data_IF_954673558693
#
_entry.id   IF_954673558693
#
_cell.length_a   1.000
_cell.length_b   1.000
_cell.length_c   1.000
_cell.angle_alpha   90.00
_cell.angle_beta   90.00
_cell.angle_gamma   90.00
#
_symmetry.space_group_name_H-M   'P 1'
#
loop_
_entity.id
_entity.type
_entity.pdbx_description
1 polymer ?
#
# COMPACT_ATOMS: atom_id res chain seq x y z
N UNK A 1 15.45 10.58 -0.52
CA UNK A 1 14.81 11.85 -0.93
C UNK A 1 13.16 11.25 -0.98
N UNK A 2 12.29 12.09 -0.69
CA UNK A 2 10.95 12.09 -0.21
C UNK A 2 10.59 12.41 -1.97
N UNK A 3 9.91 11.43 -2.23
CA UNK A 3 9.10 11.44 -3.95
C UNK A 3 7.56 12.08 -3.33
N UNK A 4 6.91 13.16 -4.49
CA UNK A 4 6.28 13.45 -4.32
C UNK A 4 4.98 13.05 -5.50
N UNK A 5 3.90 12.61 -4.99
CA UNK A 5 2.55 12.68 -5.79
C UNK A 5 1.96 14.00 -6.44
N UNK A 6 2.08 14.02 -7.61
CA UNK A 6 1.01 14.80 -8.36
C UNK A 6 -0.42 14.23 -9.30
N UNK A 7 -1.55 15.00 -8.73
CA UNK A 7 -2.29 14.79 -9.18
C UNK A 7 -2.85 15.52 -10.37
N UNK A 8 -3.45 15.28 -11.36
CA UNK A 8 -3.83 16.53 -12.42
C UNK A 8 -5.72 15.99 -12.35
N UNK A 9 -6.05 16.70 -11.83
CA UNK A 9 -7.74 16.58 -12.05
C UNK A 9 -8.48 17.59 -12.98
N UNK A 10 -7.91 18.45 -13.65
CA UNK A 10 -8.10 19.20 -14.62
C UNK A 10 -7.27 19.17 -15.81
N UNK A 11 -7.65 19.37 -17.24
CA UNK A 11 -7.06 19.86 -17.98
C UNK A 11 -5.81 20.48 -18.34
N UNK A 12 -4.78 19.64 -18.83
CA UNK A 12 -3.57 20.46 -18.49
C UNK A 12 -2.60 19.89 -19.76
N UNK A 13 -1.43 20.41 -19.89
CA UNK A 13 -0.36 20.04 -20.56
C UNK A 13 1.15 19.66 -20.25
N UNK A 14 1.19 18.74 -20.02
CA UNK A 14 2.45 18.19 -19.41
C UNK A 14 3.78 17.45 -20.51
N UNK A 15 4.87 18.20 -20.21
CA UNK A 15 5.47 18.11 -21.05
C UNK A 15 7.36 17.93 -19.84
N UNK A 16 8.26 17.72 -21.00
CA UNK A 16 9.60 17.79 -19.95
C UNK A 16 10.33 19.31 -20.50
N UNK A 17 11.19 20.09 -19.35
CA UNK A 17 11.63 20.86 -19.75
C UNK A 17 12.62 20.98 -19.08
N UNK A 18 14.12 21.46 -19.43
CA UNK A 18 15.21 21.22 -18.37
C UNK A 18 15.79 20.25 -17.53
N UNK A 19 15.16 19.10 -17.46
CA UNK A 19 14.89 18.28 -16.54
C UNK A 19 13.73 17.76 -15.30
N UNK A 20 13.07 18.57 -16.02
CA UNK A 20 11.93 19.08 -15.21
C UNK A 20 10.37 19.11 -15.45
N UNK A 21 9.43 18.19 -15.21
CA UNK A 21 8.27 18.16 -15.61
C UNK A 21 7.85 19.64 -15.26
N UNK A 22 7.36 20.34 -16.97
CA UNK A 22 6.92 21.66 -16.89
C UNK A 22 5.09 21.52 -17.25
N UNK A 23 4.61 21.84 -16.29
CA UNK A 23 2.90 21.89 -15.91
C UNK A 23 2.51 23.22 -17.00
N UNK A 24 1.64 23.61 -17.94
CA UNK A 24 0.73 24.58 -18.23
C UNK A 24 -0.64 24.00 -17.88
N UNK A 25 -1.52 24.63 -17.20
CA UNK A 25 -2.45 24.61 -16.62
C UNK A 25 -3.47 25.20 -17.16
N UNK A 26 -4.46 25.45 -18.29
CA UNK A 26 -4.55 26.71 -18.49
C UNK A 26 -5.97 27.22 -18.54
N UNK A 27 -6.61 26.97 -17.38
CA UNK A 27 -7.77 27.23 -16.28
C UNK A 27 -7.61 28.38 -15.34
N UNK A 28 -6.15 28.26 -14.95
CA UNK A 28 -5.12 29.43 -14.52
C UNK A 28 -4.89 30.50 -14.49
N UNK A 29 -4.77 30.42 -16.20
CA UNK A 29 -4.66 31.99 -16.76
C UNK A 29 -5.05 32.88 -16.92
N UNK A 30 -6.65 32.44 -16.33
CA UNK A 30 -7.70 33.69 -16.11
C UNK A 30 -7.45 34.25 -15.09
N UNK A 31 -7.19 33.80 -14.01
CA UNK A 31 -6.75 34.07 -12.56
C UNK A 31 -5.72 35.12 -12.28
N UNK A 32 -4.56 35.14 -12.72
CA UNK A 32 -3.16 35.68 -12.67
C UNK A 32 -2.55 35.53 -14.08
N UNK A 33 -1.82 36.44 -14.55
CA UNK A 33 -0.84 35.93 -16.02
C UNK A 33 0.21 35.41 -16.12
N UNK A 34 0.57 35.06 -14.20
CA UNK A 34 2.24 34.88 -14.11
C UNK A 34 2.17 33.21 -13.72
N UNK A 35 0.52 33.00 -12.99
CA UNK A 35 0.77 31.67 -12.22
C UNK A 35 0.43 29.86 -13.14
N UNK A 36 0.03 30.22 -14.42
CA UNK A 36 -0.09 29.12 -15.29
C UNK A 36 0.32 27.95 -15.65
N UNK A 37 2.08 28.36 -14.97
CA UNK A 37 3.04 27.34 -15.29
C UNK A 37 3.86 27.29 -14.19
N UNK A 38 3.91 25.80 -13.93
CA UNK A 38 4.85 25.22 -12.99
C UNK A 38 5.57 24.34 -13.64
N UNK A 39 6.88 23.87 -12.56
CA UNK A 39 7.37 23.07 -12.92
C UNK A 39 8.14 22.38 -12.14
N UNK A 40 8.20 20.85 -12.16
CA UNK A 40 8.97 20.15 -10.64
C UNK A 40 10.01 19.19 -11.18
N UNK A 41 11.27 19.19 -10.42
CA UNK A 41 12.27 18.39 -10.94
C UNK A 41 11.81 16.63 -10.63
N UNK A 42 12.15 16.05 -11.94
CA UNK A 42 11.27 14.91 -12.51
C UNK A 42 11.99 13.65 -10.67
N UNK A 43 13.03 14.12 -11.08
CA UNK A 43 13.85 13.01 -10.14
C UNK A 43 13.24 13.05 -8.26
N UNK A 44 12.33 14.26 -8.44
CA UNK A 44 11.48 14.52 -7.06
C UNK A 44 9.93 13.86 -7.04
N UNK A 45 9.92 12.89 -8.23
CA UNK A 45 8.50 12.47 -8.86
C UNK A 45 8.33 11.17 -8.73
N UNK A 46 7.52 10.59 -7.62
CA UNK A 46 7.32 9.24 -7.55
C UNK A 46 6.40 8.97 -8.45
N UNK A 47 5.20 9.40 -8.31
CA UNK A 47 3.78 9.30 -8.75
C UNK A 47 3.14 10.25 -9.37
N UNK A 48 2.75 9.95 -11.08
CA UNK A 48 1.74 10.86 -11.39
C UNK A 48 0.16 10.47 -11.72
N UNK A 49 -0.62 11.26 -11.33
CA UNK A 49 -2.11 10.53 -11.35
C UNK A 49 -2.63 11.63 -12.50
N UNK A 50 -3.16 11.18 -13.71
CA UNK A 50 -4.10 11.38 -14.70
C UNK A 50 -5.31 11.11 -14.38
N UNK A 51 -5.98 12.56 -14.00
CA UNK A 51 -7.60 12.29 -13.55
C UNK A 51 -8.14 12.89 -14.40
N UNK A 52 -7.96 13.87 -15.78
CA UNK A 52 -9.08 13.89 -16.51
C UNK A 52 -8.86 14.01 -17.93
N UNK A 53 -9.93 13.81 -18.72
CA UNK A 53 -9.82 12.74 -20.22
C UNK A 53 -9.17 14.26 -21.20
N UNK A 54 -8.93 15.49 -20.68
CA UNK A 54 -8.12 16.32 -21.22
C UNK A 54 -6.69 16.72 -21.06
N UNK A 55 -6.04 15.65 -20.17
CA UNK A 55 -4.90 15.96 -20.12
C UNK A 55 -3.92 15.33 -21.33
N UNK A 56 -2.55 16.08 -21.68
CA UNK A 56 -1.91 15.96 -22.74
C UNK A 56 -0.55 15.73 -21.85
N UNK A 57 0.37 14.49 -22.59
CA UNK A 57 1.59 14.25 -21.73
C UNK A 57 2.49 14.09 -22.95
N UNK A 58 3.84 14.80 -23.11
CA UNK A 58 4.91 14.10 -23.84
C UNK A 58 5.43 13.05 -23.71
N UNK A 59 5.29 12.44 -24.87
CA UNK A 59 6.30 10.84 -24.90
C UNK A 59 7.71 11.33 -23.91
N UNK A 60 8.38 12.34 -24.21
CA UNK A 60 9.62 12.67 -24.01
C UNK A 60 9.30 12.87 -21.91
N UNK A 61 8.32 13.23 -22.13
CA UNK A 61 8.12 13.72 -20.20
C UNK A 61 7.63 11.80 -19.94
N UNK A 62 6.96 11.29 -19.97
CA UNK A 62 6.76 9.64 -20.11
C UNK A 62 8.20 9.08 -20.11
N UNK A 63 8.80 8.75 -20.61
CA UNK A 63 10.19 8.36 -20.85
C UNK A 63 10.77 9.01 -19.41
N UNK A 64 11.18 9.96 -19.44
CA UNK A 64 11.85 10.86 -17.94
C UNK A 64 11.42 10.45 -16.71
N UNK A 65 10.14 10.16 -16.71
CA UNK A 65 9.29 10.00 -15.54
C UNK A 65 9.91 8.26 -15.06
N UNK A 66 9.56 7.34 -16.00
CA UNK A 66 9.40 6.19 -16.22
C UNK A 66 11.10 5.80 -16.09
N UNK A 67 12.48 6.31 -16.04
CA UNK A 67 13.30 6.54 -16.18
C UNK A 67 13.78 6.51 -14.64
N UNK A 68 13.51 7.09 -13.91
CA UNK A 68 13.48 8.05 -12.75
C UNK A 68 12.95 6.89 -11.92
N UNK A 69 12.22 5.71 -12.08
CA UNK A 69 11.30 5.05 -11.68
C UNK A 69 9.82 5.71 -10.79
N UNK A 70 9.40 6.87 -11.61
CA UNK A 70 7.97 7.27 -11.40
C UNK A 70 7.13 6.28 -11.68
N UNK A 71 6.18 5.84 -11.21
CA UNK A 71 5.01 5.78 -12.03
C UNK A 71 3.70 6.57 -12.27
N UNK A 72 3.10 6.48 -13.28
CA UNK A 72 1.91 7.16 -13.80
C UNK A 72 0.92 6.53 -13.74
N UNK A 73 -0.31 6.94 -12.88
CA UNK A 73 -1.70 6.20 -12.93
C UNK A 73 -2.96 7.17 -14.12
N UNK A 74 -3.25 6.14 -14.92
CA UNK A 74 -4.34 6.80 -15.67
C UNK A 74 -5.31 6.27 -15.06
N UNK A 75 -6.50 7.73 -14.60
CA UNK A 75 -7.82 7.06 -13.95
C UNK A 75 -8.81 7.05 -15.18
N UNK A 76 -10.26 6.40 -15.42
CA UNK A 76 -11.57 6.40 -15.77
C UNK A 76 -12.08 7.32 -15.49
N UNK A 77 -13.28 6.95 -16.16
CA UNK A 77 -14.28 8.18 -16.20
C UNK A 77 -15.37 8.58 -14.86
N UNK A 78 -15.18 7.53 -14.13
CA UNK A 78 -15.64 7.80 -12.33
C UNK A 78 -14.19 8.18 -11.85
N UNK A 79 -13.29 8.36 -12.67
CA UNK A 79 -12.36 9.16 -11.47
C UNK A 79 -11.40 7.96 -10.73
N UNK A 80 -11.44 6.37 -11.15
CA UNK A 80 -10.77 5.45 -10.21
C UNK A 80 -9.83 4.95 -11.33
N UNK A 81 -8.73 4.51 -10.26
CA UNK A 81 -6.94 4.15 -10.84
C UNK A 81 -7.94 2.95 -12.09
N UNK A 82 -7.42 2.73 -13.26
CA UNK A 82 -7.92 2.19 -14.52
C UNK A 82 -6.15 1.43 -14.52
N UNK A 83 -5.34 2.16 -15.28
CA UNK A 83 -3.66 2.01 -15.43
C UNK A 83 -2.66 2.67 -14.76
N UNK A 84 -1.71 1.60 -15.18
CA UNK A 84 -0.45 1.90 -14.61
C UNK A 84 0.35 1.65 -15.48
N UNK A 85 1.56 2.26 -15.46
CA UNK A 85 2.78 2.21 -16.06
C UNK A 85 3.82 2.08 -15.14
N UNK A 86 4.72 1.65 -15.62
CA UNK A 86 5.81 1.14 -14.34
C UNK A 86 6.81 0.85 -15.52
N UNK A 87 8.27 1.21 -14.96
CA UNK A 87 9.65 1.24 -15.07
C UNK A 87 9.53 -0.54 -15.76
N UNK A 88 9.96 -0.78 -17.01
CA UNK A 88 10.42 -2.22 -18.00
C UNK A 88 11.73 -2.52 -16.99
N UNK A 89 12.61 -2.15 -17.04
CA UNK A 89 13.60 -2.16 -15.88
C UNK A 89 14.29 -1.57 -14.79
N UNK A 90 13.12 -1.43 -13.54
CA UNK A 90 13.33 -0.98 -12.44
C UNK A 90 14.30 -1.37 -11.35
N UNK A 91 15.58 -1.94 -11.85
CA UNK A 91 16.10 -3.24 -10.78
C UNK A 91 17.86 -3.36 -11.63
N UNK A 92 18.82 -2.65 -11.66
CA UNK A 92 20.17 -3.27 -12.32
C UNK A 92 20.34 -4.62 -12.45
N UNK A 93 19.93 -5.71 -11.31
CA UNK A 93 19.69 -7.02 -10.89
C UNK A 93 18.43 -7.50 -11.32
N UNK A 94 17.54 -6.90 -11.79
CA UNK A 94 16.45 -7.52 -12.24
C UNK A 94 16.23 -9.27 -12.23
N UNK A 95 16.93 -9.40 -13.15
CA UNK A 95 17.04 -10.69 -13.91
C UNK A 95 17.22 -11.61 -12.63
N UNK A 96 18.37 -11.58 -11.72
CA UNK A 96 18.26 -12.51 -10.66
C UNK A 96 17.67 -12.55 -9.68
N UNK A 97 16.77 -11.37 -9.49
CA UNK A 97 15.61 -11.34 -8.08
C UNK A 97 14.48 -12.07 -9.07
N UNK A 98 14.19 -11.78 -10.26
CA UNK A 98 13.09 -12.68 -11.10
C UNK A 98 13.53 -14.52 -10.72
N UNK A 99 14.48 -14.75 -10.51
CA UNK A 99 15.10 -16.33 -10.27
C UNK A 99 15.09 -16.62 -9.13
N UNK A 100 15.40 -15.48 -8.22
CA UNK A 100 15.24 -15.99 -6.52
C UNK A 100 13.54 -15.99 -6.60
N UNK A 101 12.74 -14.78 -6.93
CA UNK A 101 11.35 -14.91 -6.85
C UNK A 101 10.36 -16.22 -7.18
N UNK A 102 10.89 -16.35 -8.26
CA UNK A 102 10.29 -17.90 -9.12
C UNK A 102 11.27 -19.03 -8.31
N UNK A 103 11.99 -19.33 -8.13
CA UNK A 103 12.73 -20.51 -6.72
C UNK A 103 11.98 -20.32 -5.27
N UNK A 104 11.08 -19.29 -5.20
CA UNK A 104 10.84 -19.38 -3.74
C UNK A 104 10.03 -20.64 -3.39
N UNK A 105 10.60 -21.08 -2.40
CA UNK A 105 9.93 -22.53 -2.10
C UNK A 105 8.48 -21.84 -1.11
N UNK A 106 7.52 -23.34 -1.23
CA UNK A 106 6.07 -22.96 -0.83
C UNK A 106 6.32 -22.76 0.76
N UNK A 107 7.26 -23.58 1.86
CA UNK A 107 7.31 -23.06 3.10
C UNK A 107 7.95 -21.55 3.17
N UNK A 108 8.69 -21.02 2.42
CA UNK A 108 9.09 -19.52 2.38
C UNK A 108 8.13 -19.30 2.38
N UNK A 109 7.46 -19.00 1.18
CA UNK A 109 5.99 -18.06 0.88
C UNK A 109 5.16 -18.17 2.07
N UNK A 110 4.68 -19.10 2.58
CA UNK A 110 3.79 -19.37 3.65
C UNK A 110 4.44 -18.87 5.37
N UNK A 111 6.01 -18.89 5.10
CA UNK A 111 6.21 -17.74 6.32
C UNK A 111 6.13 -16.88 5.98
N UNK A 112 6.28 -15.71 5.18
CA UNK A 112 6.63 -14.45 4.79
C UNK A 112 5.04 -14.39 4.46
N UNK A 113 4.06 -14.86 4.50
CA UNK A 113 2.11 -14.86 4.97
C UNK A 113 2.18 -14.51 6.15
N UNK A 114 2.85 -15.34 7.03
CA UNK A 114 2.88 -15.28 8.33
C UNK A 114 3.18 -13.85 8.99
N UNK A 115 4.31 -13.23 8.33
CA UNK A 115 4.62 -12.26 8.90
C UNK A 115 3.72 -11.36 8.32
N UNK A 116 3.15 -10.94 7.07
CA UNK A 116 2.22 -10.12 6.40
C UNK A 116 0.78 -10.02 7.00
N UNK A 117 0.82 -11.04 7.57
CA UNK A 117 -1.07 -10.97 7.78
C UNK A 117 -0.82 -10.50 9.88
N UNK A 118 0.31 -10.83 10.55
CA UNK A 118 0.63 -10.85 11.68
C UNK A 118 0.54 -9.05 11.87
N UNK A 119 1.25 -8.37 10.79
CA UNK A 119 1.88 -7.06 10.63
C UNK A 119 0.59 -6.36 10.41
N UNK A 120 -0.42 -6.72 9.64
CA UNK A 120 -1.49 -6.47 9.50
C UNK A 120 -2.95 -6.40 10.38
N UNK A 121 -3.27 -7.67 11.06
CA UNK A 121 -3.64 -7.50 12.32
C UNK A 121 -3.09 -6.09 13.65
N UNK A 122 -1.82 -6.67 13.84
CA UNK A 122 -1.28 -5.30 14.64
C UNK A 122 -1.70 -3.99 14.16
N UNK A 123 -1.43 -3.72 12.95
CA UNK A 123 -1.69 -1.92 12.58
C UNK A 123 -3.25 -2.10 12.62
N UNK A 124 -4.28 -3.05 12.50
CA UNK A 124 -5.80 -3.10 12.51
C UNK A 124 -6.07 -2.65 13.93
N UNK A 125 -5.27 -3.64 15.12
CA UNK A 125 -5.48 -2.97 16.07
C UNK A 125 -4.97 -2.04 16.91
N UNK A 126 -4.06 -1.30 16.14
CA UNK A 126 -3.72 0.35 16.55
C UNK A 126 -4.57 1.04 16.50
N UNK A 127 -5.08 0.97 15.20
CA UNK A 127 -5.93 1.58 14.38
C UNK A 127 -7.30 1.60 15.63
N UNK A 128 -7.85 0.54 15.80
CA UNK A 128 -9.00 0.34 16.73
C UNK A 128 -8.53 0.46 18.40
N UNK A 129 -7.09 0.59 18.61
CA UNK A 129 -7.18 1.09 19.96
C UNK A 129 -6.81 2.50 20.18
N UNK A 130 -6.72 3.14 19.01
CA UNK A 130 -6.56 4.67 18.83
C UNK A 130 -7.97 4.98 19.40
N UNK A 131 -8.95 4.53 18.91
CA UNK A 131 -10.87 5.01 19.40
C UNK A 131 -11.06 4.32 20.49
N UNK A 132 -10.10 3.32 21.35
CA UNK A 132 -11.05 3.08 22.41
C UNK A 132 -11.91 1.84 22.91
N UNK A 133 -11.55 1.18 21.68
CA UNK A 133 -12.00 -0.11 21.82
C UNK A 133 -10.71 -1.61 21.86
N UNK A 134 -11.42 -2.24 22.80
CA UNK A 134 -10.33 -3.30 23.33
C UNK A 134 -10.10 -4.24 22.24
N UNK A 135 -8.50 -4.62 22.37
CA UNK A 135 -8.00 -5.45 21.16
C UNK A 135 -6.85 -5.97 21.77
N UNK A 136 -7.74 -6.96 22.62
CA UNK A 136 -6.73 -7.96 23.80
C UNK A 136 -6.77 -9.57 22.25
N UNK A 137 -8.10 -9.61 22.02
CA UNK A 137 -8.56 -10.51 21.09
C UNK A 137 -7.40 -10.42 19.50
N UNK A 138 -7.44 -9.47 19.55
CA UNK A 138 -6.45 -9.21 17.64
C UNK A 138 -5.00 -9.31 18.01
N UNK A 139 -4.22 -9.25 19.22
CA UNK A 139 -3.38 -9.39 20.02
C UNK A 139 -2.89 -10.67 20.01
N UNK A 140 -4.23 -11.30 20.32
CA UNK A 140 -3.92 -13.04 20.69
C UNK A 140 -3.81 -13.81 19.11
N UNK A 141 -4.98 -13.14 18.24
CA UNK A 141 -4.89 -13.56 16.67
C UNK A 141 -3.24 -13.44 16.38
N UNK A 142 -2.84 -12.24 16.42
CA UNK A 142 -1.75 -11.54 15.58
C UNK A 142 -0.05 -12.89 16.04
N UNK A 143 -0.26 -13.24 17.04
CA UNK A 143 0.68 -13.78 18.04
C UNK A 143 0.60 -15.26 17.47
N UNK A 144 -0.59 -15.81 17.72
CA UNK A 144 -1.16 -17.50 16.83
C UNK A 144 -1.58 -17.96 15.61
N UNK A 145 -1.14 -16.64 14.77
CA UNK A 145 -1.08 -16.66 13.32
C UNK A 145 -0.23 -18.13 12.66
N UNK A 146 0.26 -18.96 12.35
CA UNK A 146 0.68 -20.10 11.81
C UNK A 146 1.49 -19.25 10.34
N UNK A 147 2.15 -20.30 9.86
CA UNK A 147 2.38 -20.52 8.05
C UNK A 147 1.38 -20.89 7.10
N UNK A 148 0.91 -19.88 6.62
CA UNK A 148 0.04 -19.90 5.85
C UNK A 148 -1.52 -19.76 6.21
N UNK A 149 -1.54 -19.27 7.34
CA UNK A 149 -3.01 -18.81 8.39
C UNK A 149 -3.74 -19.98 8.45
N UNK A 150 -3.65 -21.19 8.87
CA UNK A 150 -4.27 -22.10 8.30
C UNK A 150 -5.65 -21.76 9.49
N UNK A 151 -5.75 -21.41 10.50
CA UNK A 151 -7.02 -20.71 11.23
C UNK A 151 -7.48 -19.70 11.15
N UNK A 152 -7.28 -18.93 10.17
CA UNK A 152 -7.73 -17.46 9.19
C UNK A 152 -7.70 -16.51 10.17
N UNK A 153 -6.79 -16.85 11.26
CA UNK A 153 -6.76 -15.19 12.16
C UNK A 153 -6.96 -14.05 11.80
N UNK A 154 -6.51 -13.58 9.92
CA UNK A 154 -6.25 -12.62 9.71
C UNK A 154 -8.28 -12.18 9.13
N UNK A 155 -8.72 -13.32 8.55
CA UNK A 155 -10.04 -13.06 8.42
C UNK A 155 -10.70 -12.63 9.57
N UNK A 156 -10.03 -13.60 10.89
CA UNK A 156 -11.27 -13.27 11.98
C UNK A 156 -11.03 -11.59 12.66
N UNK A 157 -9.80 -11.28 12.50
CA UNK A 157 -8.89 -10.10 12.78
C UNK A 157 -9.50 -8.79 11.72
N UNK A 158 -10.30 -9.02 10.53
CA UNK A 158 -10.47 -8.13 9.52
C UNK A 158 -12.24 -8.30 9.65
N UNK A 159 -13.02 -9.34 10.21
CA UNK A 159 -14.09 -9.12 10.25
C UNK A 159 -14.49 -8.03 11.45
N UNK A 160 -13.72 -8.43 12.42
CA UNK A 160 -13.66 -7.70 13.67
C UNK A 160 -13.51 -6.30 13.36
N UNK A 161 -11.99 -5.59 12.96
CA UNK A 161 -11.84 -4.58 12.51
C UNK A 161 -12.99 -3.45 12.06
N UNK A 162 -13.66 -4.35 10.44
CA UNK A 162 -14.62 -3.18 10.03
C UNK A 162 -16.06 -3.38 10.81
N UNK A 163 -15.97 -4.10 11.74
CA UNK A 163 -17.67 -4.14 12.87
C UNK A 163 -17.49 -2.79 13.78
N UNK A 164 -16.11 -2.52 13.79
CA UNK A 164 -16.18 -1.08 14.54
C UNK A 164 -14.84 -0.13 14.55
N UNK A 165 -14.11 0.19 13.10
CA UNK A 165 -13.20 0.97 12.44
C UNK A 165 -14.31 2.14 12.71
N UNK A 166 -15.55 2.34 12.12
CA UNK A 166 -16.23 3.19 11.79
C UNK A 166 -17.52 3.46 12.73
N UNK A 167 -18.00 4.69 13.06
CA UNK A 167 -19.15 5.08 14.10
C UNK A 167 -20.33 4.16 13.64
N UNK A 168 -20.53 2.84 14.64
CA UNK A 168 -21.90 1.98 14.47
C UNK A 168 -22.99 2.51 13.51
N UNK A 169 -23.21 3.97 13.66
CA UNK A 169 -24.43 4.81 13.41
C UNK A 169 -24.21 4.52 11.71
N UNK A 170 -23.04 4.39 10.89
CA UNK A 170 -23.08 3.92 9.69
C UNK A 170 -23.35 2.62 9.15
N UNK A 171 -23.28 2.12 10.03
CA UNK A 171 -23.37 0.27 9.47
C UNK A 171 -22.73 -0.31 8.62
N UNK A 172 -21.78 0.08 9.01
CA UNK A 172 -20.77 0.37 7.55
C UNK A 172 -20.50 -1.47 7.25
N UNK A 173 -20.11 -1.67 6.36
CA UNK A 173 -19.91 -3.43 5.67
C UNK A 173 -19.42 -3.10 4.81
N UNK A 174 -17.54 -3.23 5.03
CA UNK A 174 -16.63 -3.66 3.97
C UNK A 174 -17.24 -4.18 2.48
N UNK A 175 -17.41 -3.48 1.30
CA UNK A 175 -17.89 -4.42 0.25
C UNK A 175 -17.15 -3.19 -1.41
N UNK A 176 -16.23 -3.76 -2.31
CA UNK A 176 -16.08 -3.36 -3.29
C UNK A 176 -16.82 -2.39 -3.62
N UNK A 177 -18.14 -2.77 -4.12
CA UNK A 177 -19.48 -1.81 -4.03
C UNK A 177 -20.28 -1.28 -3.37
N UNK A 178 -20.19 -1.73 -2.13
CA UNK A 178 -20.71 -0.77 -1.01
C UNK A 178 -20.97 0.52 -1.20
N UNK A 179 -21.47 1.02 -0.09
CA UNK A 179 -21.66 2.54 0.08
C UNK A 179 -20.50 2.89 0.73
N UNK A 180 -20.92 4.49 0.46
CA UNK A 180 -19.51 5.41 1.15
C UNK A 180 -19.27 5.01 2.94
N UNK A 181 -18.28 5.13 3.23
CA UNK A 181 -16.91 5.43 2.35
C UNK A 181 -16.36 4.35 1.85
N UNK A 182 -17.03 2.95 1.73
CA UNK A 182 -16.33 2.02 0.47
C UNK A 182 -15.52 2.91 -0.56
N UNK A 183 -15.94 3.55 -1.12
CA UNK A 183 -15.56 4.67 -2.51
C UNK A 183 -14.17 5.21 -1.97
N UNK A 184 -13.93 5.76 -0.92
CA UNK A 184 -12.52 5.85 -0.51
C UNK A 184 -11.53 4.99 -0.15
N UNK A 185 -11.87 3.96 0.37
CA UNK A 185 -11.36 3.02 0.93
C UNK A 185 -11.14 2.44 -0.43
N UNK A 186 -11.42 2.30 -1.58
CA UNK A 186 -11.85 1.75 -2.89
C UNK A 186 -10.08 2.94 -3.63
N UNK A 187 -10.60 3.71 -3.58
CA UNK A 187 -9.23 5.21 -4.35
C UNK A 187 -7.93 4.90 -3.73
N UNK A 188 -8.30 5.47 -2.00
CA UNK A 188 -7.00 5.26 -1.34
C UNK A 188 -5.99 4.05 -1.45
N UNK A 189 -7.14 2.33 -1.67
CA UNK A 189 -6.46 1.54 -1.53
C UNK A 189 -5.40 1.03 -2.91
N UNK A 190 -6.34 1.69 -4.10
CA UNK A 190 -5.96 1.55 -5.54
C UNK A 190 -4.29 2.44 -5.68
N UNK A 191 -4.46 4.07 -4.89
CA UNK A 191 -2.90 4.75 -4.57
C UNK A 191 -2.04 3.64 -3.85
N UNK A 192 -2.46 3.21 -3.18
CA UNK A 192 -1.52 2.08 -2.07
C UNK A 192 -0.75 1.12 -2.42
N UNK A 193 -1.85 0.51 -3.36
CA UNK A 193 -1.33 -0.57 -4.38
C UNK A 193 -0.33 -0.07 -5.63
N UNK A 194 -0.75 1.14 -6.39
CA UNK A 194 0.44 1.98 -7.24
C UNK A 194 1.34 1.88 -6.29
N UNK A 195 2.03 2.42 -5.37
CA UNK A 195 2.64 2.78 -4.50
C UNK A 195 4.12 1.64 -4.26
N UNK A 196 2.62 0.68 -3.72
CA UNK A 196 3.54 -0.93 -3.94
C UNK A 196 3.91 -1.47 -4.84
N UNK A 197 3.26 -1.53 -5.69
CA UNK A 197 3.75 -2.02 -7.48
C UNK A 197 5.11 -1.50 -7.88
N UNK A 198 5.37 0.06 -7.68
CA UNK A 198 6.21 0.70 -8.12
C UNK A 198 7.74 0.38 -7.01
N UNK A 199 7.23 -0.12 -5.84
CA UNK A 199 8.19 -0.34 -4.68
C UNK A 199 8.66 -1.64 -5.69
N UNK A 200 7.72 -2.34 -5.37
CA UNK A 200 8.51 -3.87 -6.17
C UNK A 200 9.29 -3.94 -7.27
N UNK A 201 8.99 -2.95 -8.14
CA UNK A 201 9.75 -3.10 -9.93
C UNK A 201 10.96 -2.48 -9.35
N UNK A 202 10.68 -1.54 -8.12
CA UNK A 202 12.30 -0.39 -7.61
C UNK A 202 13.04 -1.51 -7.21
N UNK A 203 12.27 -2.47 -6.37
CA UNK A 203 13.59 -3.96 -6.23
C UNK A 203 13.56 -5.27 -6.40
N UNK A 204 13.44 -4.89 -7.94
CA UNK A 204 13.83 -6.35 -9.22
C UNK A 204 12.45 -7.19 -8.94
N UNK A 205 11.46 -7.01 -8.06
CA UNK A 205 9.84 -7.96 -8.25
C UNK A 205 9.19 -8.05 -9.06
N UNK A 206 8.66 -8.94 -9.62
CA UNK A 206 7.53 -9.42 -10.23
C UNK A 206 5.88 -8.98 -9.38
N UNK A 207 5.08 -7.94 -9.93
CA UNK A 207 4.04 -7.76 -9.26
C UNK A 207 3.05 -9.11 -9.13
N UNK A 208 3.13 -9.84 -9.66
CA UNK A 208 1.81 -10.69 -10.35
C UNK A 208 2.12 -11.96 -9.47
N UNK A 209 3.39 -12.34 -8.96
CA UNK A 209 3.20 -13.73 -8.29
C UNK A 209 3.47 -13.31 -6.60
N UNK A 210 2.33 -13.16 -6.18
CA UNK A 210 2.22 -13.41 -4.80
C UNK A 210 2.60 -14.56 -4.19
N UNK A 211 2.61 -13.74 -2.58
CA UNK A 211 3.32 -15.11 -1.73
C UNK A 211 2.10 -15.82 -1.04
N UNK A 212 1.25 -15.26 -1.31
CA UNK A 212 -0.22 -16.17 -0.78
C UNK A 212 -2.00 -15.72 -2.06
N UNK A 213 -2.18 -14.61 -2.44
CA UNK A 213 -2.79 -14.52 -3.22
C UNK A 213 -2.46 -15.18 -4.63
N UNK A 214 -3.25 -15.77 -5.35
CA UNK A 214 -3.23 -16.52 -6.74
C UNK A 214 -4.31 -16.49 -7.49
N UNK A 215 -4.79 -14.82 -7.66
CA UNK A 215 -5.47 -14.99 -8.66
C UNK A 215 -5.38 -14.77 -10.19
N UNK A 216 -5.44 -15.70 -10.98
CA UNK A 216 -5.24 -15.73 -12.45
C UNK A 216 -5.25 -14.28 -13.09
N UNK A 217 -6.36 -13.33 -12.80
CA UNK A 217 -6.58 -12.30 -13.34
C UNK A 217 -6.17 -11.29 -12.88
N UNK A 218 -5.65 -11.26 -11.76
CA UNK A 218 -5.34 -10.18 -10.86
C UNK A 218 -3.18 -9.89 -11.69
N UNK A 219 -2.89 -8.79 -11.97
CA UNK A 219 -1.85 -8.77 -12.27
C UNK A 219 -0.76 -8.27 -11.09
N UNK A 220 -1.00 -7.95 -10.09
CA UNK A 220 -0.87 -7.38 -8.52
C UNK A 220 -0.50 -8.03 -7.48
N UNK A 221 -1.04 -9.29 -7.76
CA UNK A 221 -0.94 -10.15 -6.47
C UNK A 221 0.03 -9.90 -5.67
N UNK A 222 1.54 -9.76 -5.51
CA UNK A 222 2.21 -9.61 -4.77
C UNK A 222 2.40 -7.61 -4.29
N UNK A 223 1.38 -7.16 -4.95
CA UNK A 223 1.43 -6.25 -5.04
C UNK A 223 0.21 -5.56 -3.29
N UNK A 224 -0.58 -6.47 -3.91
CA UNK A 224 -1.46 -6.70 -2.64
C UNK A 224 -1.36 -7.19 -1.61
N UNK A 225 -0.89 -8.25 -1.53
CA UNK A 225 -0.12 -8.96 -0.28
C UNK A 225 0.94 -8.21 0.27
N UNK A 226 1.66 -7.61 -0.31
CA UNK A 226 2.65 -6.80 0.68
C UNK A 226 2.21 -5.40 1.11
N UNK A 227 0.75 -4.88 0.45
CA UNK A 227 0.46 -3.69 0.84
C UNK A 227 -0.74 -3.86 2.31
N UNK A 228 -0.70 -5.48 2.51
CA UNK A 228 -1.85 -5.75 3.28
C UNK A 228 -1.29 -4.78 4.83
N UNK A 229 -0.28 -4.85 5.42
CA UNK A 229 0.39 -3.93 6.67
C UNK A 229 -0.23 -2.98 6.62
N UNK A 230 0.15 -2.09 5.16
CA UNK A 230 -0.35 -0.59 5.33
C UNK A 230 -1.81 -0.22 4.87
N UNK A 231 -2.43 -1.53 4.58
CA UNK A 231 -4.01 -0.74 4.61
C UNK A 231 -4.77 0.08 4.99
N UNK A 232 -4.40 -0.31 6.99
CA UNK A 232 -4.87 0.14 8.12
C UNK A 232 -4.26 1.77 8.10
N UNK A 233 -3.32 2.45 7.39
CA UNK A 233 -2.91 3.88 7.31
C UNK A 233 -3.83 4.72 6.17
N UNK A 234 -4.64 3.69 5.34
CA UNK A 234 -5.19 4.08 4.57
C UNK A 234 -7.05 4.58 5.05
N UNK A 235 -6.99 3.48 5.91
CA UNK A 235 -8.14 3.44 6.49
C UNK A 235 -8.36 4.89 7.75
N UNK A 236 -7.48 4.76 8.53
CA UNK A 236 -6.98 6.34 9.58
C UNK A 236 -7.02 7.38 8.57
N UNK A 237 -6.75 7.39 7.32
CA UNK A 237 -7.10 8.64 6.47
C UNK A 237 -8.45 9.02 6.03
N UNK A 238 -8.97 7.79 5.23
CA UNK A 238 -11.14 7.97 5.43
C UNK A 238 -11.48 7.77 6.77
N UNK A 239 -10.73 7.09 7.82
CA UNK A 239 -11.36 7.45 8.92
C UNK A 239 -11.75 9.63 10.01
N UNK A 240 -10.59 9.66 9.82
CA UNK A 240 -10.23 11.26 9.63
C UNK A 240 -11.59 12.26 8.72
N UNK A 241 -11.52 11.61 7.36
CA UNK A 241 -12.78 12.70 7.11
C UNK A 241 -13.98 12.05 7.35
N UNK A 242 -14.43 11.13 7.77
CA UNK A 242 -15.54 10.76 8.08
C UNK A 242 -15.75 11.11 9.61
N UNK A 243 -14.75 11.19 10.29
CA UNK A 243 -14.81 11.90 12.00
C UNK A 243 -14.83 13.22 11.83
N UNK A 244 -14.35 14.01 11.08
CA UNK A 244 -14.74 15.34 10.54
C UNK A 244 -15.98 16.28 10.16
N UNK A 245 -16.67 14.85 9.58
CA UNK A 245 -18.14 15.33 9.14
C UNK A 245 -17.88 15.98 7.96
N UNK A 246 -16.76 15.56 6.83
CA UNK A 246 -16.56 15.96 5.79
C UNK A 246 -17.51 14.97 4.75
N UNK A 247 -18.43 15.53 3.48
CA UNK A 247 -19.23 15.04 2.68
C UNK A 247 -18.49 13.70 2.15
N UNK A 248 -18.26 12.70 2.84
CA UNK A 248 -17.76 11.48 1.71
C UNK A 248 -18.49 10.26 0.74
N UNK A 249 -19.60 11.39 0.43
CA UNK A 249 -20.17 10.48 -0.50
C UNK A 249 -20.02 10.44 -1.83
N UNK A 250 -19.23 11.22 -2.15
CA UNK A 250 -18.11 11.52 -3.34
C UNK A 250 -16.78 12.00 -3.28
N UNK A 251 -15.79 11.23 -4.29
CA UNK A 251 -14.42 11.56 -4.17
C UNK A 251 -14.51 12.89 -4.67
N UNK A 252 -13.90 14.18 -4.41
CA UNK A 252 -13.79 15.51 -4.47
C UNK A 252 -12.45 15.54 -4.29
N UNK A 253 -11.96 16.58 -5.17
CA UNK A 253 -10.91 16.97 -5.11
C UNK A 253 -9.83 17.15 -4.32
N UNK A 254 -11.06 18.00 -2.58
CA UNK A 254 -10.11 18.04 -1.27
C UNK A 254 -9.92 16.50 -1.08
N UNK A 255 -11.12 15.47 -1.10
CA UNK A 255 -10.92 14.55 -0.47
C UNK A 255 -9.70 13.53 -0.75
N UNK A 256 -10.00 13.39 -2.61
CA UNK A 256 -8.81 12.93 -3.37
C UNK A 256 -7.31 13.50 -2.70
N UNK A 257 -6.93 14.75 -2.65
CA UNK A 257 -5.78 15.13 -2.35
C UNK A 257 -5.40 14.81 -0.58
N UNK A 258 -6.35 14.73 -0.26
CA UNK A 258 -6.12 14.45 1.70
C UNK A 258 -5.77 12.56 1.55
N UNK A 259 -6.19 11.94 0.41
CA UNK A 259 -5.91 10.20 0.53
C UNK A 259 -4.64 10.49 -0.34
N UNK A 260 -4.16 11.11 -1.11
CA UNK A 260 -3.36 11.27 -2.34
C UNK A 260 -1.97 11.29 -1.33
N UNK A 261 -2.19 12.25 -0.09
CA UNK A 261 -1.70 12.28 1.42
C UNK A 261 -0.42 11.28 1.61
N UNK A 262 -1.53 10.24 1.77
CA UNK A 262 -1.11 8.52 2.48
C UNK A 262 0.32 8.42 1.51
N UNK A 263 0.92 8.92 0.57
CA UNK A 263 2.79 8.65 0.75
C UNK A 263 3.42 9.31 1.62
N UNK A 264 2.69 10.45 1.96
CA UNK A 264 3.80 10.94 3.16
C UNK A 264 3.65 10.72 4.56
N UNK A 265 2.26 10.11 4.49
CA UNK A 265 1.94 9.67 6.01
C UNK A 265 3.39 8.89 6.63
N UNK A 266 3.76 9.25 7.80
CA UNK A 266 4.88 8.71 8.71
C UNK A 266 4.90 7.26 8.94
N UNK A 267 5.09 6.41 8.44
CA UNK A 267 5.27 4.92 9.50
C UNK A 267 6.49 4.45 10.51
N UNK A 268 6.10 4.25 10.79
CA UNK A 268 7.20 3.79 12.20
C UNK A 268 7.80 2.02 11.99
N UNK A 269 8.75 2.33 11.58
CA UNK A 269 9.71 1.39 12.11
C UNK A 269 10.64 0.58 13.57
N UNK A 270 10.72 -0.22 13.81
CA UNK A 270 11.59 -0.30 15.31
C UNK A 270 12.32 0.85 15.78
N UNK A 271 13.42 1.25 14.62
CA UNK A 271 14.53 1.92 14.83
C UNK A 271 13.79 3.43 14.60
N UNK A 272 13.96 3.32 13.15
CA UNK A 272 13.74 4.65 12.27
C UNK A 272 11.97 5.02 12.21
N UNK A 273 11.44 6.38 11.63
CA UNK A 273 10.16 6.89 11.45
C UNK A 273 10.79 7.36 9.52
N UNK A 274 10.12 7.01 9.19
CA UNK A 274 10.08 7.51 7.35
C UNK A 274 8.68 7.33 7.04
N UNK A 275 8.25 8.35 5.63
CA UNK A 275 7.50 8.71 5.01
C UNK A 275 6.89 7.02 4.35
N UNK A 276 5.44 6.98 4.05
CA UNK A 276 4.96 5.16 3.78
C UNK A 276 5.33 5.16 2.39
N UNK A 277 5.99 5.90 1.66
CA UNK A 277 6.36 5.71 0.09
C UNK A 277 8.21 4.96 0.26
N UNK A 278 8.78 5.65 1.45
CA UNK A 278 10.24 5.33 1.56
C UNK A 278 9.67 4.16 2.34
N UNK A 279 8.89 4.21 3.31
CA UNK A 279 8.37 2.93 4.25
C UNK A 279 8.38 1.18 3.03
N UNK A 280 7.56 1.61 2.47
CA UNK A 280 7.27 0.35 0.99
C UNK A 280 8.46 -0.04 0.29
N UNK A 281 8.93 0.89 -0.09
CA UNK A 281 10.43 0.53 -0.98
C UNK A 281 11.34 -0.12 0.38
N UNK A 282 11.58 -0.27 1.66
CA UNK A 282 12.25 -0.54 2.82
C UNK A 282 11.62 -2.07 2.88
N UNK A 283 10.55 -2.46 3.07
CA UNK A 283 9.97 -3.39 2.86
C UNK A 283 10.26 -3.73 2.05
N UNK A 284 9.82 -3.68 0.56
CA UNK A 284 9.76 -4.71 -0.70
C UNK A 284 11.41 -5.33 -0.46
N UNK A 285 12.37 -4.14 -0.44
CA UNK A 285 14.02 -4.60 -0.64
C UNK A 285 14.27 -5.58 0.35
N UNK A 286 13.44 -5.70 1.68
CA UNK A 286 13.41 -6.98 2.74
C UNK A 286 13.34 -8.20 1.97
N UNK A 287 12.14 -8.07 1.84
CA UNK A 287 11.43 -9.31 0.39
C UNK A 287 12.55 -9.59 -0.23
N UNK A 288 12.75 -9.13 -1.04
CA UNK A 288 14.24 -9.36 -2.13
C UNK A 288 14.70 -10.10 -1.82
N UNK A 289 15.52 -9.80 -0.16
CA UNK A 289 16.56 -10.29 0.39
C UNK A 289 15.46 -11.85 0.95
N UNK A 290 14.67 -11.85 1.24
CA UNK A 290 13.76 -13.24 1.47
C UNK A 290 13.88 -13.98 0.91
N UNK A 291 13.44 -13.61 -0.77
CA UNK A 291 13.94 -14.20 -1.75
C UNK A 291 15.08 -14.95 -1.98
N UNK A 292 16.13 -14.17 -1.89
CA UNK A 292 17.62 -14.43 -2.18
C UNK A 292 18.12 -15.22 -0.93
N UNK A 293 17.02 -15.27 0.45
CA UNK A 293 17.82 -16.53 1.30
C UNK A 293 18.33 -15.45 2.27
N UNK A 294 18.84 -14.33 1.81
CA UNK A 294 20.00 -13.43 2.94
C UNK A 294 19.25 -13.33 4.47
N UNK A 295 18.20 -13.15 4.29
CA UNK A 295 16.69 -12.76 4.98
C UNK A 295 16.19 -13.92 5.32
N UNK A 296 15.39 -14.06 6.61
CA UNK A 296 14.01 -14.76 6.61
C UNK A 296 12.53 -13.89 7.24
N UNK A 297 13.34 -12.58 7.42
CA UNK A 297 12.46 -11.70 7.99
C UNK A 297 12.24 -9.83 7.14
N UNK A 298 10.66 -9.85 6.69
CA UNK A 298 10.34 -9.15 6.19
C UNK A 298 10.21 -7.67 7.20
N UNK A 299 10.55 -6.37 6.55
CA UNK A 299 10.82 -5.54 7.85
C UNK A 299 9.26 -4.39 7.14
N UNK A 300 8.52 -5.00 8.24
CA UNK A 300 6.84 -3.56 8.00
C UNK A 300 7.05 -2.89 9.06
N UNK A 301 6.56 -1.82 8.79
CA UNK A 301 5.98 -0.48 9.97
C UNK A 301 5.17 -1.05 10.98
N UNK A 302 4.96 -0.64 12.25
CA UNK A 302 3.81 -0.55 12.86
C UNK A 302 3.01 0.22 13.66
N UNK A 303 1.97 0.44 13.66
CA UNK A 303 1.07 1.43 13.85
C UNK A 303 1.37 1.98 15.61
N UNK A 304 1.77 2.98 15.80
CA UNK A 304 1.85 3.35 17.17
C UNK A 304 0.73 4.15 17.48
N UNK A 305 -0.11 3.73 19.12
CA UNK A 305 -1.19 4.85 19.53
C UNK A 305 -0.35 5.74 20.34
N UNK A 306 -1.35 7.10 20.47
CA UNK A 306 -0.81 8.20 20.43
C UNK A 306 -0.32 7.93 21.93
N UNK A 307 -1.23 7.55 23.06
CA UNK A 307 -1.07 7.00 24.63
C UNK A 307 0.46 6.24 24.93
N UNK A 308 1.05 6.64 25.60
CA UNK A 308 2.74 6.00 25.84
C UNK A 308 2.59 4.68 26.56
N UNK A 309 1.12 4.99 27.57
CA UNK A 309 1.40 3.58 28.49
C UNK A 309 0.58 2.34 27.51
N UNK A 310 0.33 2.11 26.64
CA UNK A 310 -0.08 0.71 25.45
C UNK A 310 1.14 0.75 24.42
N UNK A 311 2.23 1.23 24.58
CA UNK A 311 3.47 1.42 24.11
C UNK A 311 4.47 0.20 24.75
N UNK A 312 4.07 -0.32 25.91
CA UNK A 312 5.04 -1.19 26.34
C UNK A 312 4.73 -2.59 26.07
N UNK A 313 3.30 -2.55 26.52
CA UNK A 313 2.37 -3.94 26.19
C UNK A 313 2.98 -4.15 24.49
N UNK A 314 3.12 -3.23 23.93
CA UNK A 314 2.81 -3.60 22.32
C UNK A 314 3.82 -3.56 21.38
N UNK A 315 5.09 -3.11 22.46
CA UNK A 315 6.29 -3.40 21.99
C UNK A 315 6.89 -4.72 22.30
N UNK A 316 6.70 -5.61 23.91
CA UNK A 316 7.20 -6.42 24.00
C UNK A 316 6.40 -7.76 23.44
N UNK A 317 5.04 -7.33 22.99
CA UNK A 317 4.55 -8.39 21.96
C UNK A 317 5.11 -8.46 20.34
N UNK A 318 5.47 -8.17 19.79
CA UNK A 318 6.17 -7.34 19.09
C UNK A 318 7.85 -7.94 18.97
N UNK A 319 8.27 -7.71 19.77
CA UNK A 319 9.66 -8.21 19.88
C UNK A 319 9.24 -9.71 20.54
N UNK A 320 8.51 -10.71 21.47
CA UNK A 320 8.39 -11.90 21.29
C UNK A 320 7.74 -12.50 19.92
N UNK A 321 7.04 -11.63 19.10
CA UNK A 321 6.44 -12.46 18.05
C UNK A 321 7.71 -12.56 16.66
N UNK A 322 8.73 -11.60 16.69
CA UNK A 322 9.88 -11.72 15.56
C UNK A 322 10.85 -12.70 16.00
N UNK A 323 11.01 -12.97 17.22
CA UNK A 323 11.78 -14.14 17.64
C UNK A 323 11.26 -15.54 17.59
N UNK A 324 10.16 -16.01 17.94
CA UNK A 324 9.02 -17.38 17.28
C UNK A 324 9.34 -17.74 16.24
N UNK A 325 8.94 -16.30 15.03
CA UNK A 325 9.04 -16.61 13.37
C UNK A 325 10.55 -17.21 12.97
N UNK A 326 11.51 -17.14 13.97
CA UNK A 326 12.81 -17.64 13.47
C UNK A 326 13.44 -18.80 13.80
N UNK A 327 12.57 -19.97 14.63
CA UNK A 327 13.04 -20.69 15.43
C UNK A 327 12.15 -22.23 15.11
N UNK A 328 11.43 -21.75 14.25
CA UNK A 328 10.56 -23.15 14.22
C UNK A 328 10.84 -23.66 12.43
N UNK A 329 11.64 -24.78 12.18
CA UNK A 329 11.24 -25.84 11.42
C UNK A 329 10.90 -26.69 11.36
N UNK A 330 9.57 -26.55 10.92
CA UNK A 330 8.23 -27.98 10.99
C UNK A 330 8.58 -28.48 9.37
N UNK A 331 8.77 -29.82 9.46
CA UNK A 331 8.42 -30.98 8.61
C UNK A 331 7.38 -30.76 7.76
N UNK A 332 7.75 -31.26 6.19
CA UNK A 332 6.78 -31.03 5.73
C UNK A 332 5.99 -32.13 5.55
N UNK A 333 4.17 -31.97 5.79
CA UNK A 333 3.03 -33.27 5.63
C UNK A 333 2.74 -32.70 4.21
N UNK A 334 2.57 -33.17 3.16
CA UNK A 334 1.56 -33.03 2.09
C UNK A 334 0.06 -33.07 2.15
N UNK A 335 -0.60 -32.18 1.82
CA UNK A 335 -1.83 -32.05 1.76
C UNK A 335 -2.40 -31.69 -0.02
N UNK A 336 -3.42 -32.39 -0.15
CA UNK A 336 -4.41 -32.72 -1.57
C UNK A 336 -4.83 -31.26 -1.45
N UNK A 337 -4.58 -31.07 -2.91
CA UNK A 337 -5.35 -30.02 -3.74
C UNK A 337 -6.80 -29.73 -3.47
N UNK A 338 -7.45 -28.85 -3.29
CA UNK A 338 -8.77 -28.32 -3.22
C UNK A 338 -8.71 -26.90 -3.73
N UNK A 339 -9.27 -26.81 -4.58
CA UNK A 339 -9.25 -25.16 -4.96
C UNK A 339 -10.89 -24.70 -4.14
N UNK A 340 -10.04 -23.85 -3.28
CA UNK A 340 -11.08 -22.80 -2.71
C UNK A 340 -11.05 -21.44 -3.37
N UNK A 341 -12.13 -20.86 -3.71
CA UNK A 341 -12.81 -19.82 -4.28
C UNK A 341 -12.97 -19.27 -3.28
N UNK A 342 -12.36 -17.65 -3.11
CA UNK A 342 -13.27 -16.72 -1.53
C UNK A 342 -13.94 -15.51 -2.66
N UNK A 343 -14.87 -15.01 -2.42
CA UNK A 343 -15.32 -13.69 -2.84
C UNK A 343 -14.36 -12.63 -2.48
N UNK A 344 -14.08 -11.86 -2.94
CA UNK A 344 -12.97 -10.85 -2.66
C UNK A 344 -14.33 -9.82 -1.95
#
# INVERSE_FOLDING_TARGET
MIKRILHFGNPGYLSLKDRQLAIDLPHLKTLDEKDGKKSVPIEDIGIVVLDHPQITITHGCMEALLENNAAIIVCDKSHHPAGLLLPMEGHKTQSEHYKHQLKASLPLKKQLWQQTAQAKILNQAAVLAGRGIDTENMLYWARSVRPDDPDNYEGRAAAFYWRYVFPLKLKFVRDRLGEPPNNLLNYGYAILRAITARALVSSGLLTTLGIHHHNKYNAYCLADDIMEPYRPYVDQLVLQIVDNGEDFTELSNSIKAQLLGIASVDVQFEKNRSPLMVGIQNTTASLAKCFAKETRKITYPLMRNVDGKRLVKYKAITEGLLDVAAEEEVPYQKASEDEKEYPF
#
